data_IF_148198186237
#
_entry.id   IF_148198186237
#
_cell.length_a   1.000
_cell.length_b   1.000
_cell.length_c   1.000
_cell.angle_alpha   90.00
_cell.angle_beta   90.00
_cell.angle_gamma   90.00
#
_symmetry.space_group_name_H-M   'P 1'
#
loop_
_entity.id
_entity.type
_entity.pdbx_description
1 polymer ?
#
# COMPACT_ATOMS: atom_id res chain seq x y z
N UNK A 1 -10.01 0.11 -33.04
CA UNK A 1 -11.01 0.26 -33.44
C UNK A 1 -11.78 -0.67 -32.52
N UNK A 2 -13.59 0.25 -32.16
CA UNK A 2 -13.77 -0.32 -31.32
C UNK A 2 -15.65 -0.12 -31.72
N UNK A 3 -16.49 -1.01 -31.42
CA UNK A 3 -18.01 -1.09 -31.20
C UNK A 3 -17.92 -0.88 -29.74
N UNK A 4 -19.46 -0.27 -29.79
CA UNK A 4 -20.02 0.09 -28.34
C UNK A 4 -21.62 0.10 -28.26
N UNK A 5 -21.98 -0.25 -27.35
CA UNK A 5 -23.52 -0.40 -27.07
C UNK A 5 -23.76 -0.42 -25.73
N UNK A 6 -24.90 0.13 -25.50
CA UNK A 6 -25.52 0.06 -24.04
C UNK A 6 -26.48 1.13 -23.69
N UNK A 7 -26.75 2.29 -23.02
CA UNK A 7 -27.70 2.99 -22.50
C UNK A 7 -27.39 4.10 -22.00
N UNK A 8 -28.46 5.50 -22.48
CA UNK A 8 -27.63 6.70 -21.75
C UNK A 8 -29.57 6.75 -20.88
N UNK A 9 -29.94 7.69 -19.93
CA UNK A 9 -30.63 8.17 -18.98
C UNK A 9 -30.56 9.37 -18.65
N UNK A 10 -31.11 10.45 -18.56
CA UNK A 10 -31.10 11.31 -17.65
C UNK A 10 -31.08 11.09 -16.46
N UNK A 11 -30.21 12.22 -15.47
CA UNK A 11 -29.63 12.27 -14.48
C UNK A 11 -31.14 12.35 -13.32
N UNK A 12 -31.66 13.38 -13.55
CA UNK A 12 -33.03 13.60 -12.68
C UNK A 12 -34.13 14.01 -13.58
N UNK A 13 -35.13 13.98 -12.88
CA UNK A 13 -36.66 14.67 -13.46
C UNK A 13 -37.11 13.03 -14.47
N UNK A 14 -36.38 11.91 -14.03
CA UNK A 14 -36.73 10.82 -14.83
C UNK A 14 -36.52 9.85 -14.36
N UNK A 15 -37.43 8.60 -14.96
CA UNK A 15 -37.65 7.41 -13.77
C UNK A 15 -36.30 6.21 -14.92
N UNK A 16 -35.25 6.23 -13.86
CA UNK A 16 -33.68 6.17 -14.56
C UNK A 16 -34.41 4.75 -15.65
N UNK A 17 -35.09 3.71 -15.13
CA UNK A 17 -35.04 2.35 -15.87
C UNK A 17 -36.09 2.57 -17.06
N UNK A 18 -36.73 3.42 -17.14
CA UNK A 18 -38.31 3.79 -18.10
C UNK A 18 -37.80 4.45 -19.24
N UNK A 19 -36.57 5.12 -18.83
CA UNK A 19 -36.66 6.41 -19.95
C UNK A 19 -34.89 6.06 -20.56
N UNK A 20 -34.46 5.32 -20.42
CA UNK A 20 -33.14 4.69 -20.60
C UNK A 20 -33.31 4.61 -22.05
N UNK A 21 -32.36 5.19 -22.73
CA UNK A 21 -32.40 5.01 -24.01
C UNK A 21 -31.19 4.30 -24.85
N UNK A 22 -31.38 3.56 -25.91
CA UNK A 22 -30.78 2.42 -26.51
C UNK A 22 -29.51 3.32 -27.29
N UNK A 23 -28.39 3.20 -26.72
CA UNK A 23 -27.08 3.81 -27.62
C UNK A 23 -26.15 3.13 -28.23
N UNK A 24 -25.89 2.88 -29.55
CA UNK A 24 -24.92 2.01 -30.06
C UNK A 24 -23.87 3.58 -30.63
N UNK A 25 -22.29 2.60 -31.14
CA UNK A 25 -21.57 3.10 -31.89
C UNK A 25 -20.30 2.61 -32.20
N UNK A 26 -19.30 3.79 -32.87
CA UNK A 26 -18.14 3.34 -32.98
C UNK A 26 -16.98 4.22 -32.36
N UNK A 27 -15.72 3.67 -32.07
CA UNK A 27 -14.66 4.21 -31.40
C UNK A 27 -13.23 4.20 -31.77
N UNK A 28 -12.71 5.33 -32.12
CA UNK A 28 -11.48 5.27 -32.79
C UNK A 28 -10.56 5.53 -32.72
N UNK A 29 -9.79 4.98 -31.60
CA UNK A 29 -8.43 5.75 -30.26
C UNK A 29 -7.61 4.86 -30.70
N UNK A 30 -6.15 5.87 -29.71
CA UNK A 30 -4.68 5.83 -30.15
C UNK A 30 -4.47 5.95 -28.85
N UNK A 31 -3.53 4.99 -28.15
CA UNK A 31 -2.93 5.29 -27.01
C UNK A 31 -1.61 5.67 -27.16
N UNK A 32 -1.13 6.99 -26.64
CA UNK A 32 0.28 7.64 -26.97
C UNK A 32 1.31 7.22 -26.03
N UNK A 33 1.01 7.11 -24.88
CA UNK A 33 1.99 6.32 -24.24
C UNK A 33 1.11 5.55 -23.49
N UNK A 34 2.15 4.71 -22.73
CA UNK A 34 1.36 3.65 -21.40
C UNK A 34 0.30 4.24 -20.38
N UNK A 35 0.14 5.40 -20.32
CA UNK A 35 -0.23 6.16 -19.54
C UNK A 35 -1.50 6.78 -20.01
N UNK A 36 -1.04 7.39 -21.52
CA UNK A 36 -2.20 8.64 -21.80
C UNK A 36 -2.70 7.79 -23.20
N UNK A 37 -3.77 8.12 -24.00
CA UNK A 37 -4.79 7.71 -25.05
C UNK A 37 -5.58 9.08 -25.38
N UNK A 38 -5.66 8.75 -26.37
CA UNK A 38 -7.02 9.79 -27.31
C UNK A 38 -7.97 8.82 -28.25
N UNK A 39 -9.34 9.08 -28.23
CA UNK A 39 -10.02 8.35 -29.04
C UNK A 39 -10.95 9.98 -29.35
N UNK A 40 -11.23 9.55 -30.52
CA UNK A 40 -13.04 9.75 -31.17
C UNK A 40 -13.86 8.76 -31.25
N UNK A 41 -15.02 9.43 -31.20
CA UNK A 41 -16.15 8.23 -31.00
C UNK A 41 -17.35 8.79 -31.81
N UNK A 42 -18.11 8.26 -32.18
CA UNK A 42 -19.57 8.74 -32.83
C UNK A 42 -20.74 7.47 -32.12
N UNK A 43 -21.44 8.14 -31.11
CA UNK A 43 -22.36 7.91 -30.59
C UNK A 43 -23.79 8.09 -30.96
N UNK A 44 -24.46 6.81 -32.03
CA UNK A 44 -26.07 7.21 -31.82
C UNK A 44 -27.07 6.71 -30.80
N UNK A 45 -27.96 7.34 -30.54
CA UNK A 45 -29.23 6.63 -29.83
C UNK A 45 -30.00 6.38 -30.38
N UNK A 46 -30.90 5.41 -30.00
CA UNK A 46 -32.06 4.93 -30.79
C UNK A 46 -33.47 5.04 -29.91
N UNK A 47 -34.66 5.42 -30.56
CA UNK A 47 -35.79 5.60 -29.59
C UNK A 47 -36.67 5.82 -31.02
N UNK A 48 -37.81 5.00 -30.63
CA UNK A 48 -38.74 5.46 -31.71
C UNK A 48 -39.97 5.84 -31.39
N UNK A 49 -39.93 6.56 -29.96
CA UNK A 49 -41.48 7.11 -29.85
C UNK A 49 -41.68 8.50 -29.58
N UNK A 50 -39.87 9.33 -29.50
CA UNK A 50 -39.86 11.07 -29.88
C UNK A 50 -39.80 11.39 -30.89
N UNK A 51 -38.61 10.67 -31.63
CA UNK A 51 -38.05 11.30 -32.77
C UNK A 51 -38.79 10.73 -34.01
N UNK A 52 -39.19 11.23 -35.09
CA UNK A 52 -39.34 11.00 -36.50
C UNK A 52 -38.38 10.06 -37.83
N UNK A 53 -37.01 10.24 -37.11
CA UNK A 53 -35.37 9.72 -37.31
C UNK A 53 -35.84 8.35 -36.50
N UNK A 54 -35.30 7.27 -36.97
CA UNK A 54 -34.72 5.71 -36.91
C UNK A 54 -33.43 6.25 -35.65
N UNK A 55 -33.02 7.53 -35.73
CA UNK A 55 -32.22 8.13 -34.54
C UNK A 55 -32.28 9.23 -34.08
N UNK A 56 -32.20 9.47 -32.66
CA UNK A 56 -32.80 10.29 -31.40
C UNK A 56 -31.89 11.54 -31.91
N UNK A 57 -30.69 10.82 -31.74
CA UNK A 57 -29.69 11.62 -31.30
C UNK A 57 -28.27 11.31 -32.22
N UNK A 58 -27.43 12.09 -32.21
CA UNK A 58 -25.77 11.63 -32.39
C UNK A 58 -25.07 12.75 -32.06
N UNK A 59 -24.14 12.18 -31.22
CA UNK A 59 -22.58 12.71 -30.42
C UNK A 59 -21.48 12.12 -31.36
N UNK A 60 -20.62 13.40 -31.57
CA UNK A 60 -19.52 13.01 -32.11
C UNK A 60 -18.07 13.80 -30.75
N UNK A 61 -17.47 12.73 -30.34
CA UNK A 61 -16.55 13.27 -29.04
C UNK A 61 -14.89 13.43 -29.26
N UNK A 62 -14.48 13.49 -28.79
CA UNK A 62 -13.35 13.66 -28.71
C UNK A 62 -12.64 13.28 -27.25
N UNK A 63 -11.92 11.97 -26.76
CA UNK A 63 -12.07 11.57 -25.42
C UNK A 63 -10.66 11.52 -25.28
N UNK A 64 -10.10 12.32 -24.08
CA UNK A 64 -8.49 11.72 -22.83
C UNK A 64 -9.13 10.81 -22.31
N UNK A 65 -7.83 9.88 -22.41
CA UNK A 65 -8.24 8.40 -21.40
C UNK A 65 -6.64 8.50 -20.53
N UNK A 66 -6.54 8.17 -19.24
CA UNK A 66 -5.64 7.56 -18.55
C UNK A 66 -5.79 6.42 -18.08
N UNK A 67 -4.47 5.90 -18.13
CA UNK A 67 -4.54 4.13 -17.66
C UNK A 67 -4.32 4.05 -15.94
N UNK A 68 -4.94 3.69 -15.08
CA UNK A 68 -5.04 4.44 -13.72
C UNK A 68 -4.06 3.08 -13.46
N UNK A 69 -3.59 2.09 -13.59
CA UNK A 69 -3.32 0.61 -13.42
C UNK A 69 -1.56 1.04 -13.80
N UNK A 70 -1.45 1.92 -14.79
CA UNK A 70 0.00 2.29 -15.49
C UNK A 70 0.01 3.49 -14.68
N UNK A 71 -0.49 4.39 -14.94
CA UNK A 71 -0.41 5.87 -13.88
C UNK A 71 0.39 5.37 -12.16
N UNK A 72 -0.18 4.50 -11.75
CA UNK A 72 0.03 4.48 -10.24
C UNK A 72 0.47 3.07 -9.71
N UNK A 73 0.95 2.11 -10.79
CA UNK A 73 1.36 0.78 -11.05
C UNK A 73 2.69 0.84 -11.27
N UNK A 74 3.16 1.57 -12.80
CA UNK A 74 3.92 1.74 -13.50
C UNK A 74 3.46 0.63 -14.88
N UNK A 75 4.00 0.62 -15.96
CA UNK A 75 4.17 -0.10 -17.29
C UNK A 75 5.08 -1.35 -17.14
N UNK A 76 4.41 -2.63 -17.26
CA UNK A 76 5.44 -3.64 -17.39
C UNK A 76 5.82 -4.41 -18.50
N UNK A 77 5.58 -3.28 -19.67
CA UNK A 77 6.13 -3.93 -20.87
C UNK A 77 4.54 -4.35 -21.81
N UNK A 78 3.67 -4.53 -21.44
CA UNK A 78 2.70 -5.28 -21.65
C UNK A 78 1.89 -4.81 -20.96
N UNK A 79 0.49 -4.85 -21.82
CA UNK A 79 -1.05 -4.78 -20.98
C UNK A 79 -1.54 -5.57 -19.94
N UNK A 80 -1.81 -5.30 -19.42
CA UNK A 80 -2.46 -6.06 -17.95
C UNK A 80 -3.75 -6.82 -18.32
N UNK A 81 -3.64 -8.15 -17.61
CA UNK A 81 -5.50 -8.76 -18.13
C UNK A 81 -6.78 -7.58 -18.38
N UNK A 82 -6.53 -7.06 -17.24
CA UNK A 82 -7.91 -5.85 -16.22
C UNK A 82 -6.90 -4.26 -16.43
N UNK A 83 -7.25 -3.20 -16.85
CA UNK A 83 -6.97 -2.52 -16.51
C UNK A 83 -8.41 -1.38 -16.38
N UNK A 84 -8.11 0.01 -15.78
CA UNK A 84 -8.79 0.89 -15.20
C UNK A 84 -8.28 2.23 -16.02
N UNK A 85 -9.57 2.76 -16.77
CA UNK A 85 -9.05 4.14 -17.21
C UNK A 85 -9.79 5.23 -17.02
N UNK A 86 -9.39 6.33 -16.44
CA UNK A 86 -10.21 7.33 -16.44
C UNK A 86 -10.12 8.09 -17.59
N UNK A 87 -11.67 8.66 -18.13
CA UNK A 87 -11.86 9.50 -19.61
C UNK A 87 -12.39 10.70 -18.99
N UNK A 88 -11.96 11.53 -19.99
CA UNK A 88 -12.61 13.00 -19.79
C UNK A 88 -12.67 13.25 -21.26
N UNK A 89 -13.29 13.70 -21.59
CA UNK A 89 -13.92 14.23 -23.50
C UNK A 89 -14.67 15.66 -23.24
N UNK A 90 -14.75 16.05 -24.52
CA UNK A 90 -15.27 17.08 -24.94
C UNK A 90 -16.33 16.36 -26.67
N UNK A 91 -17.61 17.15 -26.93
CA UNK A 91 -18.28 16.78 -28.01
C UNK A 91 -19.56 17.49 -28.51
N UNK A 92 -19.96 17.42 -30.07
CA UNK A 92 -21.19 18.19 -30.46
C UNK A 92 -22.03 16.82 -30.63
N UNK A 93 -23.36 17.44 -29.39
CA UNK A 93 -24.09 16.71 -29.88
C UNK A 93 -25.65 16.92 -30.87
N UNK A 94 -26.01 16.45 -31.46
CA UNK A 94 -27.71 16.86 -32.45
C UNK A 94 -28.74 15.72 -32.13
N UNK A 95 -29.50 16.96 -31.73
CA UNK A 95 -30.99 15.82 -31.86
C UNK A 95 -31.87 16.40 -32.52
N UNK A 96 -32.29 15.09 -33.17
CA UNK A 96 -33.10 15.06 -34.42
C UNK A 96 -34.61 15.30 -34.10
N UNK A 97 -35.28 15.60 -35.00
CA UNK A 97 -36.42 16.53 -34.39
C UNK A 97 -37.30 16.27 -33.24
N UNK A 98 -37.15 16.86 -32.27
CA UNK A 98 -37.98 16.64 -31.41
C UNK A 98 -39.80 16.48 -31.52
N UNK A 99 -40.22 16.18 -31.22
CA UNK A 99 -42.01 16.22 -31.59
C UNK A 99 -42.06 17.31 -30.72
N UNK A 100 -42.02 18.03 -29.56
CA UNK A 100 -42.54 19.27 -28.61
C UNK A 100 -41.70 20.25 -29.37
N UNK A 101 -40.05 20.47 -29.78
CA UNK A 101 -39.95 21.84 -30.36
C UNK A 101 -40.37 21.84 -31.58
N UNK A 102 -40.50 20.65 -32.83
CA UNK A 102 -40.68 20.99 -34.51
C UNK A 102 -38.85 21.61 -35.08
N UNK A 103 -37.91 21.52 -34.40
CA UNK A 103 -36.70 21.76 -35.29
C UNK A 103 -35.66 21.18 -34.53
N UNK A 104 -34.41 21.11 -34.94
CA UNK A 104 -33.29 20.22 -34.63
C UNK A 104 -32.67 20.67 -33.88
N UNK A 105 -31.90 20.01 -32.94
CA UNK A 105 -31.17 21.30 -32.09
C UNK A 105 -29.40 20.66 -31.86
N UNK A 106 -28.80 21.48 -32.29
CA UNK A 106 -27.44 20.95 -31.76
C UNK A 106 -26.60 21.80 -30.65
N UNK A 107 -26.03 21.12 -29.75
CA UNK A 107 -24.94 21.54 -28.49
C UNK A 107 -23.85 21.04 -28.28
N UNK A 108 -22.75 21.64 -27.61
CA UNK A 108 -21.66 20.72 -27.00
C UNK A 108 -22.01 19.93 -25.53
N UNK A 109 -21.42 19.11 -25.69
CA UNK A 109 -20.76 18.37 -24.39
C UNK A 109 -20.08 17.76 -23.89
N UNK A 110 -19.77 17.42 -22.52
CA UNK A 110 -18.65 17.12 -22.29
C UNK A 110 -19.19 15.88 -21.31
N UNK A 111 -18.16 14.58 -21.39
CA UNK A 111 -18.15 13.25 -20.60
C UNK A 111 -16.67 13.60 -19.81
N UNK A 112 -17.33 12.73 -18.82
CA UNK A 112 -16.67 12.41 -17.79
C UNK A 112 -16.82 10.70 -16.96
N UNK A 113 -16.18 9.74 -17.36
CA UNK A 113 -16.19 8.29 -16.51
C UNK A 113 -14.79 7.44 -16.22
N UNK A 114 -15.21 6.31 -16.50
CA UNK A 114 -14.22 5.16 -16.34
C UNK A 114 -14.34 4.15 -17.00
N UNK A 115 -13.04 3.02 -18.00
CA UNK A 115 -13.51 2.45 -18.23
C UNK A 115 -12.81 1.55 -17.62
N UNK A 116 -13.48 0.13 -17.77
CA UNK A 116 -13.14 -1.10 -17.29
C UNK A 116 -12.99 -1.79 -18.60
N UNK A 117 -11.14 -2.42 -18.77
CA UNK A 117 -10.89 -3.01 -19.45
C UNK A 117 -10.25 -4.15 -19.38
N UNK A 118 -10.95 -5.32 -20.02
CA UNK A 118 -10.27 -6.82 -19.85
C UNK A 118 -9.82 -7.06 -20.90
N UNK A 119 -8.81 -7.37 -21.56
CA UNK A 119 -7.76 -7.33 -22.41
C UNK A 119 -7.27 -8.93 -22.24
N UNK A 120 -7.74 -9.21 -23.54
CA UNK A 120 -7.89 -10.78 -24.41
C UNK A 120 -6.65 -11.39 -24.96
N UNK A 121 -6.75 -12.79 -24.87
CA UNK A 121 -5.58 -13.76 -25.64
C UNK A 121 -4.53 -13.03 -25.02
N UNK A 122 -3.65 -14.09 -25.36
CA UNK A 122 -1.71 -13.69 -24.99
C UNK A 122 -1.35 -12.20 -25.88
N UNK A 123 -1.54 -11.81 -27.35
CA UNK A 123 -1.22 -10.53 -27.63
C UNK A 123 -1.80 -9.44 -27.67
N UNK A 124 -2.81 -9.86 -26.05
CA UNK A 124 -3.94 -8.43 -26.09
C UNK A 124 -4.40 -7.83 -27.33
N UNK A 125 -4.91 -8.43 -28.37
CA UNK A 125 -5.70 -7.80 -29.44
C UNK A 125 -6.81 -7.35 -29.41
N UNK A 126 -7.44 -8.03 -28.52
CA UNK A 126 -9.27 -7.87 -28.11
C UNK A 126 -9.22 -7.43 -26.51
N UNK A 127 -10.01 -6.22 -26.67
CA UNK A 127 -10.43 -5.63 -25.22
C UNK A 127 -12.21 -5.46 -25.55
N UNK A 128 -12.66 -6.72 -24.14
CA UNK A 128 -13.80 -5.82 -23.78
C UNK A 128 -13.97 -4.88 -22.81
N UNK A 129 -14.47 -3.80 -22.86
CA UNK A 129 -14.71 -2.66 -22.10
C UNK A 129 -16.13 -2.63 -21.36
N UNK A 130 -16.70 -1.99 -20.63
CA UNK A 130 -17.61 -1.31 -19.79
C UNK A 130 -17.14 -0.13 -19.15
N UNK A 131 -17.83 0.85 -19.89
CA UNK A 131 -17.92 2.43 -19.79
C UNK A 131 -19.39 2.85 -18.85
N UNK A 132 -19.18 3.27 -17.72
CA UNK A 132 -19.85 3.96 -16.72
C UNK A 132 -19.46 5.81 -17.29
N UNK A 133 -20.14 6.79 -17.32
CA UNK A 133 -19.94 8.08 -17.04
C UNK A 133 -21.36 8.80 -17.50
N UNK A 134 -21.05 10.10 -16.74
CA UNK A 134 -21.72 10.65 -16.53
C UNK A 134 -21.65 12.11 -17.88
N UNK A 135 -22.45 12.01 -18.85
CA UNK A 135 -22.54 13.40 -20.32
C UNK A 135 -23.25 14.81 -19.14
N UNK A 136 -22.78 15.86 -19.44
CA UNK A 136 -23.54 17.01 -19.51
C UNK A 136 -23.69 17.76 -20.68
N UNK A 137 -24.71 18.05 -21.23
CA UNK A 137 -25.33 18.62 -22.34
C UNK A 137 -25.40 20.65 -21.75
N UNK A 138 -24.14 21.07 -22.80
CA UNK A 138 -23.40 22.61 -22.32
C UNK A 138 -24.28 23.20 -23.69
N UNK A 139 -25.35 23.68 -23.44
CA UNK A 139 -26.04 24.30 -23.77
C UNK A 139 -26.85 25.70 -23.25
N UNK A 140 -27.37 26.90 -23.62
CA UNK A 140 -28.30 27.80 -23.35
C UNK A 140 -27.51 28.63 -22.33
N UNK A 141 -27.90 29.54 -21.71
CA UNK A 141 -27.75 30.56 -20.65
C UNK A 141 -26.87 30.15 -19.27
N UNK A 142 -25.51 30.08 -19.42
CA UNK A 142 -24.63 29.04 -18.58
C UNK A 142 -24.34 27.93 -18.88
N UNK A 143 -23.74 28.02 -20.32
CA UNK A 143 -23.07 26.56 -20.62
C UNK A 143 -21.90 26.53 -20.10
N UNK A 144 -21.13 27.27 -19.82
CA UNK A 144 -19.93 26.94 -18.55
C UNK A 144 -19.91 25.90 -17.45
N UNK A 145 -21.49 25.78 -17.18
CA UNK A 145 -21.70 25.43 -15.59
C UNK A 145 -22.01 24.29 -16.11
N UNK A 146 -21.54 23.05 -15.00
CA UNK A 146 -21.97 21.83 -15.10
C UNK A 146 -23.13 21.67 -14.27
N UNK A 147 -23.67 21.49 -15.14
CA UNK A 147 -25.44 21.47 -14.77
C UNK A 147 -26.31 19.99 -14.20
N UNK A 148 -26.08 19.47 -13.21
CA UNK A 148 -27.07 17.79 -12.99
C UNK A 148 -27.87 17.49 -13.50
N UNK A 149 -29.11 18.68 -13.66
CA UNK A 149 -30.45 18.54 -14.59
C UNK A 149 -30.21 18.82 -15.92
N UNK A 150 -28.83 18.91 -16.64
CA UNK A 150 -28.82 18.84 -17.94
C UNK A 150 -27.82 17.19 -18.06
N UNK A 151 -27.36 16.74 -17.30
CA UNK A 151 -26.44 15.52 -17.19
C UNK A 151 -27.21 14.51 -17.61
N UNK A 152 -26.78 13.28 -17.98
CA UNK A 152 -27.20 11.73 -18.31
C UNK A 152 -26.09 11.07 -17.77
N UNK A 153 -26.61 9.61 -17.33
CA UNK A 153 -25.91 8.82 -16.93
C UNK A 153 -25.55 7.88 -18.20
N UNK A 154 -24.66 7.61 -18.59
CA UNK A 154 -24.18 6.35 -19.54
C UNK A 154 -23.60 5.25 -19.16
N UNK A 155 -24.04 4.13 -19.98
CA UNK A 155 -23.32 2.91 -19.21
C UNK A 155 -23.43 2.14 -20.92
N UNK A 156 -22.11 2.00 -21.31
CA UNK A 156 -21.56 1.17 -22.01
C UNK A 156 -20.63 0.38 -22.09
N UNK A 157 -21.13 -0.80 -22.64
CA UNK A 157 -20.21 -2.36 -23.10
C UNK A 157 -19.55 -2.05 -24.59
N UNK A 158 -18.46 -2.51 -24.56
CA UNK A 158 -17.96 -2.74 -26.22
C UNK A 158 -16.46 -3.51 -26.54
N UNK A 159 -16.68 -3.79 -27.34
CA UNK A 159 -15.48 -4.86 -28.00
C UNK A 159 -14.48 -3.81 -28.98
N UNK A 160 -13.32 -3.89 -28.64
CA UNK A 160 -12.27 -2.87 -29.19
C UNK A 160 -11.23 -3.93 -29.62
N UNK A 161 -10.69 -4.13 -30.72
CA UNK A 161 -9.78 -4.61 -31.55
C UNK A 161 -8.40 -3.76 -31.89
N UNK A 162 -7.33 -4.24 -31.33
CA UNK A 162 -5.86 -3.51 -31.39
C UNK A 162 -5.31 -3.79 -32.88
N UNK A 163 -5.24 -3.38 -33.86
CA UNK A 163 -5.05 -3.41 -34.81
C UNK A 163 -3.24 -3.95 -34.71
N UNK A 164 -3.09 -5.13 -35.95
CA UNK A 164 -2.03 -5.74 -35.96
C UNK A 164 -1.74 -6.31 -35.00
N UNK A 165 -2.64 -7.27 -34.06
CA UNK A 165 -2.47 -7.26 -32.79
C UNK A 165 -1.59 -6.59 -31.56
N UNK A 166 -1.41 -5.65 -31.84
CA UNK A 166 -0.24 -4.37 -30.80
C UNK A 166 -0.60 -3.80 -29.82
N UNK A 167 -1.42 -4.13 -29.19
CA UNK A 167 -1.77 -3.37 -27.87
C UNK A 167 -0.42 -3.04 -27.25
N UNK A 168 -0.28 -2.19 -26.87
CA UNK A 168 1.07 -1.81 -25.94
C UNK A 168 2.69 -1.85 -26.35
N UNK A 169 2.69 -2.13 -28.12
CA UNK A 169 4.05 -2.49 -28.56
C UNK A 169 3.68 -0.77 -29.56
N UNK A 170 3.44 0.38 -29.29
CA UNK A 170 3.21 1.08 -30.38
C UNK A 170 3.35 2.62 -29.27
N UNK A 171 3.50 2.35 -28.11
CA UNK A 171 3.94 2.95 -26.70
C UNK A 171 4.94 4.29 -27.23
N UNK A 172 4.54 5.38 -27.10
CA UNK A 172 5.91 6.48 -27.19
C UNK A 172 5.95 6.37 -25.56
N UNK A 173 7.25 5.90 -25.24
CA UNK A 173 7.45 5.70 -23.81
C UNK A 173 8.57 7.04 -23.80
N UNK A 174 9.08 7.42 -22.96
CA UNK A 174 9.79 8.38 -22.09
C UNK A 174 10.65 7.92 -22.16
N UNK A 175 12.02 7.52 -22.70
CA UNK A 175 13.16 6.53 -22.57
C UNK A 175 13.95 7.90 -21.79
N UNK A 176 13.99 7.54 -20.60
CA UNK A 176 14.94 8.34 -20.14
C UNK A 176 15.92 7.97 -20.11
N UNK A 177 16.90 8.88 -20.20
CA UNK A 177 18.11 8.21 -20.97
C UNK A 177 18.63 7.48 -20.23
N UNK A 178 19.67 6.72 -20.36
CA UNK A 178 19.78 5.41 -19.55
C UNK A 178 21.18 6.12 -19.02
N UNK A 179 21.10 6.06 -17.45
CA UNK A 179 22.32 6.70 -16.94
C UNK A 179 23.40 5.37 -16.32
N UNK A 180 24.66 5.45 -17.08
CA UNK A 180 25.46 4.02 -16.52
C UNK A 180 25.75 4.60 -15.58
N UNK A 181 26.21 5.90 -14.75
CA UNK A 181 26.81 5.75 -13.69
C UNK A 181 25.61 5.33 -12.42
N UNK A 182 24.17 5.06 -12.81
CA UNK A 182 23.22 4.93 -11.70
C UNK A 182 23.09 3.16 -11.59
N UNK A 183 23.04 2.53 -13.25
CA UNK A 183 23.36 1.39 -13.69
C UNK A 183 24.53 0.61 -13.01
N UNK A 184 25.72 1.32 -12.69
CA UNK A 184 27.16 0.61 -12.30
C UNK A 184 27.05 0.68 -10.78
N UNK A 185 26.26 1.95 -10.18
CA UNK A 185 26.40 2.27 -8.90
C UNK A 185 25.14 0.98 -8.20
N UNK A 186 24.05 0.32 -9.03
CA UNK A 186 23.15 -0.40 -9.04
C UNK A 186 23.81 -1.74 -8.78
N UNK A 187 24.75 -1.67 -9.82
CA UNK A 187 25.76 -3.26 -9.92
C UNK A 187 26.35 -3.39 -8.84
N UNK A 188 26.97 -2.15 -8.24
CA UNK A 188 28.14 -2.43 -7.12
C UNK A 188 27.56 -2.99 -5.97
N UNK A 189 26.12 -2.57 -5.84
CA UNK A 189 25.75 -2.34 -5.01
C UNK A 189 25.16 -3.94 -4.38
N UNK A 190 24.47 -4.60 -5.91
CA UNK A 190 24.12 -5.96 -6.03
C UNK A 190 25.32 -7.37 -5.64
N UNK A 191 26.40 -6.43 -6.25
CA UNK A 191 27.79 -7.21 -5.99
C UNK A 191 28.37 -7.57 -4.81
N UNK A 192 27.67 -6.40 -3.87
CA UNK A 192 28.24 -5.78 -2.44
C UNK A 192 27.62 -6.99 -1.67
N UNK A 193 26.31 -7.05 -1.96
CA UNK A 193 25.12 -7.45 -0.97
C UNK A 193 25.11 -8.69 -1.60
N UNK A 194 25.69 -8.96 -2.97
CA UNK A 194 25.91 -10.52 -2.79
C UNK A 194 26.55 -11.18 -2.22
N UNK A 195 28.41 -10.52 -2.17
CA UNK A 195 29.16 -10.97 -1.36
C UNK A 195 28.38 -11.20 0.16
N UNK A 196 28.20 -10.43 1.08
CA UNK A 196 27.59 -10.15 2.14
C UNK A 196 26.73 -11.80 2.61
N UNK A 197 25.75 -11.95 1.30
CA UNK A 197 24.90 -12.99 1.47
C UNK A 197 26.06 -14.19 1.79
N UNK A 198 26.95 -14.28 0.44
CA UNK A 198 27.60 -15.63 0.60
C UNK A 198 28.26 -15.46 2.13
N UNK A 199 29.09 -14.74 2.50
CA UNK A 199 29.91 -14.31 3.47
C UNK A 199 28.89 -14.87 5.07
N UNK A 200 27.82 -14.06 4.97
CA UNK A 200 26.58 -14.82 5.73
C UNK A 200 25.98 -16.43 5.64
N UNK A 201 26.11 -17.04 4.51
CA UNK A 201 26.14 -18.31 4.46
C UNK A 201 26.56 -19.26 4.93
N UNK A 202 28.24 -18.75 4.62
CA UNK A 202 29.00 -19.38 5.05
C UNK A 202 29.60 -19.52 6.31
N UNK A 203 29.40 -18.69 7.18
CA UNK A 203 29.11 -18.29 8.57
C UNK A 203 27.94 -19.12 9.39
N UNK A 204 26.75 -19.16 8.79
CA UNK A 204 25.78 -20.24 9.01
C UNK A 204 26.29 -21.17 9.19
N UNK A 205 27.17 -22.17 7.95
CA UNK A 205 27.73 -23.27 7.88
C UNK A 205 28.16 -23.53 8.97
N UNK A 206 29.13 -22.77 9.32
CA UNK A 206 30.00 -23.01 10.38
C UNK A 206 29.56 -23.21 11.95
N UNK A 207 28.35 -22.10 11.81
CA UNK A 207 27.38 -22.22 13.35
C UNK A 207 26.87 -23.26 12.96
N UNK A 208 26.22 -23.94 12.55
CA UNK A 208 25.74 -25.52 12.36
C UNK A 208 26.70 -26.53 12.72
N UNK A 209 27.36 -26.56 11.48
CA UNK A 209 28.40 -27.73 12.72
C UNK A 209 29.25 -27.56 14.05
N UNK A 210 29.39 -26.54 14.26
CA UNK A 210 29.43 -25.66 15.68
C UNK A 210 28.23 -26.59 16.78
N UNK A 211 27.35 -26.13 16.07
CA UNK A 211 26.24 -26.79 16.85
C UNK A 211 26.02 -28.22 17.06
N UNK A 212 26.22 -28.86 15.53
CA UNK A 212 26.14 -30.19 15.66
C UNK A 212 27.27 -31.11 16.84
N UNK A 213 28.68 -30.58 16.44
CA UNK A 213 29.31 -30.45 17.74
C UNK A 213 29.37 -30.71 19.29
N UNK A 214 28.84 -29.49 19.40
CA UNK A 214 28.02 -29.39 20.49
C UNK A 214 27.21 -30.27 21.47
N UNK A 215 25.96 -30.66 20.58
CA UNK A 215 25.00 -31.85 20.19
C UNK A 215 25.85 -32.90 20.70
N UNK A 216 26.58 -33.01 20.11
CA UNK A 216 27.65 -34.59 19.92
C UNK A 216 27.92 -34.83 21.33
N UNK A 217 28.84 -33.64 21.71
CA UNK A 217 29.16 -33.81 23.07
C UNK A 217 28.73 -33.97 24.45
N UNK A 218 26.99 -33.21 23.82
CA UNK A 218 26.13 -32.97 25.00
C UNK A 218 25.17 -34.46 25.26
N UNK A 219 25.49 -35.20 24.28
CA UNK A 219 25.08 -36.49 23.99
C UNK A 219 26.10 -36.93 24.78
N UNK A 220 26.78 -37.27 24.34
CA UNK A 220 28.51 -38.07 25.10
C UNK A 220 28.32 -37.95 26.38
N UNK A 221 27.80 -36.35 27.49
CA UNK A 221 28.09 -36.12 28.63
C UNK A 221 27.11 -36.57 29.47
N UNK A 222 25.76 -36.89 28.92
CA UNK A 222 24.81 -37.37 29.26
C UNK A 222 24.76 -38.63 29.14
N UNK A 223 25.46 -39.38 28.49
CA UNK A 223 25.63 -41.18 28.08
C UNK A 223 26.65 -41.51 28.76
N UNK A 224 27.53 -40.95 29.42
CA UNK A 224 28.35 -41.25 30.21
C UNK A 224 28.39 -42.12 31.57
N UNK A 225 28.80 -42.79 31.54
CA UNK A 225 28.56 -43.67 33.05
C UNK A 225 29.01 -42.88 33.86
N UNK A 226 27.59 -42.47 35.10
CA UNK A 226 28.27 -41.73 36.56
C UNK A 226 28.79 -42.38 37.58
N UNK A 227 30.13 -42.20 36.84
CA UNK A 227 30.71 -42.42 38.32
C UNK A 227 30.04 -41.37 39.80
N UNK A 228 29.98 -42.31 40.49
CA UNK A 228 29.74 -41.36 42.07
C UNK A 228 30.57 -40.49 42.66
N UNK A 229 31.05 -40.07 42.32
CA UNK A 229 32.08 -39.08 42.99
C UNK A 229 31.30 -38.26 43.73
N UNK A 230 31.45 -38.18 45.38
CA UNK A 230 30.99 -37.44 46.09
C UNK A 230 31.78 -35.90 45.99
N UNK A 231 31.09 -35.14 45.25
CA UNK A 231 31.40 -33.53 44.93
C UNK A 231 30.64 -32.86 46.10
N UNK A 232 31.51 -32.46 46.49
CA UNK A 232 31.52 -31.32 47.33
C UNK A 232 30.91 -30.10 46.82
N UNK A 233 29.57 -29.63 46.60
CA UNK A 233 28.92 -28.73 45.86
C UNK A 233 29.21 -27.40 46.31
N UNK A 234 30.13 -27.22 45.77
CA UNK A 234 30.50 -25.38 45.03
C UNK A 234 29.15 -24.75 44.75
N UNK A 235 28.57 -24.45 45.54
CA UNK A 235 27.21 -23.51 45.34
C UNK A 235 27.73 -22.72 44.50
N UNK A 236 28.02 -22.76 42.83
CA UNK A 236 28.18 -21.25 42.11
C UNK A 236 26.99 -20.44 42.11
N UNK A 237 26.32 -19.91 43.31
CA UNK A 237 25.16 -18.88 43.26
C UNK A 237 24.88 -18.14 41.58
N UNK A 238 24.22 -18.45 41.43
CA UNK A 238 23.37 -17.88 40.01
C UNK A 238 23.16 -16.67 40.52
N UNK A 239 23.87 -15.36 40.43
CA UNK A 239 24.09 -13.85 40.29
C UNK A 239 22.82 -13.47 39.23
N UNK A 240 22.04 -13.25 39.69
CA UNK A 240 21.07 -12.21 38.35
C UNK A 240 21.43 -10.57 38.82
N UNK A 241 21.56 -9.84 37.70
CA UNK A 241 22.17 -8.90 37.81
C UNK A 241 21.08 -8.02 36.42
N UNK A 242 20.66 -6.62 37.01
CA UNK A 242 19.77 -5.73 36.80
C UNK A 242 20.43 -4.16 36.78
N UNK A 243 20.27 -3.59 35.58
CA UNK A 243 20.83 -2.25 35.79
C UNK A 243 19.62 -1.37 35.05
N UNK A 244 19.25 -0.37 36.55
CA UNK A 244 18.19 0.68 36.53
C UNK A 244 19.15 2.33 36.14
N UNK A 245 18.56 2.44 34.95
CA UNK A 245 19.06 3.63 34.94
C UNK A 245 18.22 5.03 34.89
N UNK A 246 18.93 6.53 35.17
CA UNK A 246 18.37 7.29 35.99
C UNK A 246 18.69 8.18 34.92
N UNK A 247 17.44 9.59 34.81
CA UNK A 247 18.15 10.82 34.47
C UNK A 247 18.92 11.84 35.07
N UNK A 248 19.22 12.69 34.58
CA UNK A 248 20.78 13.68 34.89
C UNK A 248 20.06 14.04 36.33
N UNK A 249 20.83 14.16 37.40
CA UNK A 249 19.88 14.69 38.65
C UNK A 249 19.01 13.81 39.16
N UNK A 250 17.92 13.05 38.77
CA UNK A 250 17.25 12.64 39.48
C UNK A 250 17.06 11.47 39.98
N UNK A 251 16.51 10.74 40.88
CA UNK A 251 16.50 9.77 41.64
C UNK A 251 15.58 8.82 41.71
N UNK A 252 14.41 9.18 40.78
CA UNK A 252 13.32 8.64 40.75
C UNK A 252 13.29 7.71 39.45
N UNK A 253 13.00 6.28 39.84
CA UNK A 253 12.36 5.52 38.28
C UNK A 253 11.15 5.48 37.50
N UNK A 254 11.95 6.00 36.23
CA UNK A 254 10.95 5.93 35.09
C UNK A 254 10.18 5.05 34.91
N UNK A 255 9.33 4.57 34.39
CA UNK A 255 8.19 3.89 33.78
C UNK A 255 8.89 2.98 32.90
N UNK A 256 10.06 3.50 31.89
CA UNK A 256 10.23 2.57 31.18
C UNK A 256 11.42 1.90 31.97
N UNK A 257 11.39 2.12 32.66
CA UNK A 257 12.82 1.30 33.88
C UNK A 257 11.92 0.42 34.66
N UNK A 258 11.04 0.34 34.92
CA UNK A 258 10.14 -0.68 36.03
C UNK A 258 10.39 -2.04 35.44
N UNK A 259 10.00 -2.74 34.27
CA UNK A 259 10.71 -3.88 33.88
C UNK A 259 12.21 -4.65 34.71
N UNK A 260 13.42 -3.72 34.75
CA UNK A 260 14.23 -4.09 35.15
C UNK A 260 14.02 -4.41 36.72
N UNK A 261 13.25 -3.52 37.25
CA UNK A 261 13.16 -3.96 38.48
C UNK A 261 12.14 -5.10 38.93
N UNK A 262 11.44 -5.03 37.96
CA UNK A 262 10.80 -6.44 38.04
C UNK A 262 10.87 -7.42 37.47
N UNK A 263 12.25 -7.79 36.76
CA UNK A 263 12.87 -9.29 36.69
C UNK A 263 13.31 -9.38 37.90
N UNK A 264 13.86 -8.44 38.81
CA UNK A 264 14.49 -9.13 39.83
C UNK A 264 13.30 -9.43 41.33
N UNK A 265 12.62 -8.56 41.27
CA UNK A 265 11.60 -9.16 41.89
C UNK A 265 10.71 -10.43 41.60
N UNK A 266 10.65 -11.11 40.52
CA UNK A 266 10.22 -11.83 39.71
C UNK A 266 11.01 -13.08 40.26
N UNK A 267 12.22 -12.82 40.32
CA UNK A 267 13.67 -14.09 40.85
C UNK A 267 13.25 -13.99 42.02
N UNK A 268 13.25 -13.13 42.67
CA UNK A 268 13.20 -13.40 44.40
C UNK A 268 11.87 -13.49 44.68
N UNK A 269 10.68 -13.65 44.18
CA UNK A 269 9.59 -14.08 44.84
C UNK A 269 9.72 -16.03 44.22
N UNK A 270 10.43 -16.34 43.20
CA UNK A 270 10.62 -17.83 42.60
C UNK A 270 11.75 -18.67 43.27
N UNK A 271 12.41 -17.26 43.77
CA UNK A 271 14.22 -18.02 45.13
C UNK A 271 13.73 -17.78 46.41
N UNK A 272 12.85 -18.06 47.34
CA UNK A 272 12.48 -17.31 48.50
C UNK A 272 13.53 -17.35 49.33
N UNK A 273 14.56 -18.07 49.35
CA UNK A 273 15.89 -17.72 49.95
C UNK A 273 16.82 -16.53 49.48
N UNK A 274 16.67 -16.35 48.03
CA UNK A 274 17.82 -15.36 47.57
C UNK A 274 17.54 -14.02 48.17
N UNK A 275 18.71 -13.14 48.32
CA UNK A 275 18.95 -12.02 48.63
C UNK A 275 18.95 -10.62 47.57
N UNK A 276 18.92 -9.87 47.55
CA UNK A 276 19.71 -8.90 46.74
C UNK A 276 20.51 -7.46 47.23
N UNK A 277 21.58 -7.01 46.80
CA UNK A 277 22.56 -5.82 47.38
C UNK A 277 22.14 -4.92 46.09
N UNK A 278 21.52 -3.74 46.05
CA UNK A 278 21.26 -2.55 45.39
C UNK A 278 22.29 -1.47 45.63
N UNK A 279 23.22 -1.60 44.63
CA UNK A 279 24.45 -0.58 44.10
C UNK A 279 23.83 0.28 43.78
N UNK A 280 24.01 1.91 44.01
CA UNK A 280 23.34 3.16 43.97
C UNK A 280 24.78 3.77 43.11
N UNK A 281 24.59 4.30 42.16
CA UNK A 281 25.94 5.07 41.16
C UNK A 281 25.23 6.51 40.89
N UNK A 282 25.80 7.53 41.09
CA UNK A 282 26.04 8.80 40.51
C UNK A 282 27.20 9.08 39.38
N UNK A 283 26.63 10.12 38.41
CA UNK A 283 28.00 10.54 37.16
C UNK A 283 28.85 11.18 37.89
N UNK A 284 30.21 10.70 37.37
CA UNK A 284 31.57 11.51 38.01
C UNK A 284 31.37 12.72 38.24
N UNK A 285 30.50 13.33 37.51
CA UNK A 285 30.61 15.28 37.16
C UNK A 285 29.41 16.03 38.62
N UNK A 286 30.43 17.10 39.19
CA UNK A 286 29.96 17.67 39.98
C UNK A 286 30.92 17.21 41.65
N UNK A 287 30.28 17.72 42.59
CA UNK A 287 30.62 17.53 44.22
C UNK A 287 30.80 16.06 44.74
N UNK A 288 31.30 15.27 45.45
CA UNK A 288 31.87 13.85 45.78
C UNK A 288 30.51 13.97 46.84
N UNK A 289 29.99 14.77 47.90
CA UNK A 289 29.12 14.69 48.47
C UNK A 289 27.82 14.79 47.51
N UNK A 290 27.70 15.79 46.86
CA UNK A 290 26.25 15.63 46.26
C UNK A 290 25.89 14.36 45.29
N UNK A 291 27.03 13.37 44.53
CA UNK A 291 26.83 12.34 44.04
C UNK A 291 26.53 11.02 44.80
N UNK A 292 27.28 11.82 46.56
CA UNK A 292 27.32 10.24 47.62
C UNK A 292 25.56 10.43 47.61
N UNK A 293 24.80 11.48 47.92
CA UNK A 293 23.49 11.75 48.31
C UNK A 293 22.75 11.18 47.12
N UNK A 294 22.68 11.55 45.87
CA UNK A 294 22.08 11.15 44.79
C UNK A 294 22.00 9.52 44.56
N UNK A 295 23.52 8.33 44.48
CA UNK A 295 23.55 7.21 44.91
C UNK A 295 22.73 6.83 45.86
N UNK A 296 22.62 7.53 47.30
CA UNK A 296 21.63 6.95 47.63
C UNK A 296 20.39 7.00 47.90
N UNK A 297 20.04 7.86 47.06
CA UNK A 297 18.30 8.30 46.79
C UNK A 297 18.26 7.04 45.60
N UNK A 298 19.09 6.93 44.52
CA UNK A 298 18.71 5.82 43.48
C UNK A 298 18.48 4.46 43.96
N UNK A 299 19.63 4.46 45.07
CA UNK A 299 19.31 2.72 45.62
C UNK A 299 18.60 2.83 46.56
N UNK A 300 17.85 3.86 47.11
CA UNK A 300 16.37 3.55 47.87
C UNK A 300 15.35 4.03 47.14
N UNK A 301 15.26 4.28 46.33
CA UNK A 301 14.16 4.59 45.68
C UNK A 301 14.14 3.02 44.55
N UNK A 302 14.76 2.34 44.37
CA UNK A 302 14.81 0.84 44.41
C UNK A 302 13.89 -0.01 44.63
N UNK A 303 15.00 0.04 46.41
CA UNK A 303 14.15 -0.75 47.55
C UNK A 303 12.77 -0.58 47.55
N UNK A 304 12.37 0.82 47.67
CA UNK A 304 11.22 1.21 47.79
C UNK A 304 10.02 0.32 46.81
N UNK A 305 10.47 0.49 45.54
CA UNK A 305 9.46 -0.02 44.79
C UNK A 305 9.45 -1.74 44.87
N UNK A 306 10.79 -2.50 45.43
CA UNK A 306 10.74 -3.89 45.63
C UNK A 306 9.76 -4.23 46.68
N UNK A 307 9.94 -2.84 47.76
CA UNK A 307 8.77 -3.65 48.70
C UNK A 307 7.43 -2.88 49.04
N UNK A 308 7.08 -1.90 47.91
CA UNK A 308 5.84 -1.47 48.34
C UNK A 308 4.84 -1.77 47.01
N UNK A 309 5.91 -1.77 45.99
CA UNK A 309 5.13 -2.74 44.87
C UNK A 309 5.06 -4.15 44.65
N UNK A 310 6.48 -4.60 44.75
CA UNK A 310 6.22 -5.94 44.60
C UNK A 310 6.12 -6.95 45.64
N UNK A 311 6.40 -6.18 47.10
CA UNK A 311 6.05 -6.97 48.09
C UNK A 311 7.23 -7.87 48.72
N UNK A 312 8.22 -7.43 48.39
CA UNK A 312 9.35 -8.22 48.69
C UNK A 312 10.13 -7.60 49.66
N UNK A 313 10.20 -8.41 51.15
CA UNK A 313 10.23 -8.27 52.39
C UNK A 313 11.60 -7.68 52.38
N UNK A 314 12.07 -6.64 53.72
CA UNK A 314 13.10 -5.56 53.51
C UNK A 314 14.19 -6.16 54.31
N UNK A 315 14.03 -6.96 54.94
CA UNK A 315 14.57 -7.89 55.25
C UNK A 315 16.16 -8.83 54.17
N UNK A 316 15.73 -9.14 53.15
CA UNK A 316 15.82 -9.21 52.05
C UNK A 316 16.54 -8.80 51.07
N UNK A 317 16.72 -7.45 51.53
CA UNK A 317 17.49 -6.15 50.44
C UNK A 317 18.30 -5.58 51.39
N UNK A 318 19.69 -5.21 50.57
CA UNK A 318 20.34 -5.24 51.50
C UNK A 318 21.42 -3.64 50.65
#
# INVERSE_FOLDING_TARGET
MGIKGGGITPTTHSAFWKNMRGTAGIELGKQITPVLGVSFEGLTTVNTSESRTAFDALNLGALGKINLNNLFGGYFGKPRLFEVEAIAGIGWGHDFVNSGLGYDKSYMVSRFGTSFNFNLGEAKAWTINVRPAIVYQMSGNRSQILNVNKSAIELLAGVTYHFASSNGKHYQTIQTPYNQAEVDLLNDAINTLRAESAAKTEGLEALQYENGQLKEKLNECMNAPKEVETIVQNTHSKSLESVITFGQGKATVSADQLPNVERIATYMKNNPSSTVVIKGYASPEGSAEINARIAKQRAEAVKTILINKYKIRASRIT
#
